data_IF_528300647302
#
_entry.id   IF_528300647302
#
_cell.length_a   1.000
_cell.length_b   1.000
_cell.length_c   1.000
_cell.angle_alpha   90.00
_cell.angle_beta   90.00
_cell.angle_gamma   90.00
#
_symmetry.space_group_name_H-M   'P 1'
#
loop_
_entity.id
_entity.type
_entity.pdbx_description
1 polymer ?
#
# COMPACT_ATOMS: atom_id res chain seq x y z
N UNK A 1 7.45 -8.71 -14.83
CA UNK A 1 6.88 -8.92 -13.94
C UNK A 1 6.67 -8.15 -13.17
N UNK A 2 5.88 -8.35 -11.56
CA UNK A 2 5.32 -6.41 -10.65
C UNK A 2 5.40 -7.28 -9.74
N UNK A 3 5.92 -6.28 -8.73
CA UNK A 3 6.14 -6.04 -7.13
C UNK A 3 5.80 -4.76 -6.57
N UNK A 4 4.53 -4.10 -6.40
CA UNK A 4 4.38 -2.62 -6.15
C UNK A 4 4.19 -2.74 -4.58
N UNK A 5 3.95 -1.95 -4.33
CA UNK A 5 4.08 -1.27 -2.84
C UNK A 5 2.64 -1.99 -2.50
N UNK A 6 2.24 -1.94 -0.93
CA UNK A 6 0.97 -2.21 -0.76
C UNK A 6 0.20 -1.07 0.13
N UNK A 7 0.26 0.41 -0.46
CA UNK A 7 0.12 1.49 -0.21
C UNK A 7 -0.20 2.43 -1.15
N UNK A 8 -1.70 3.02 -0.91
CA UNK A 8 -2.16 3.64 -1.90
C UNK A 8 -1.37 5.22 -1.85
N UNK A 9 -1.01 5.06 -2.99
CA UNK A 9 0.26 6.32 -3.77
C UNK A 9 -0.35 7.22 -4.33
N UNK A 10 -1.62 8.11 -4.58
CA UNK A 10 -1.78 8.54 -5.94
C UNK A 10 -1.08 9.68 -5.74
N UNK A 11 -0.64 10.56 -4.82
CA UNK A 11 0.19 11.54 -4.63
C UNK A 11 1.59 11.58 -4.87
N UNK A 12 2.05 10.09 -5.43
CA UNK A 12 3.54 10.18 -5.37
C UNK A 12 4.25 10.67 -6.65
N UNK A 13 5.23 11.34 -6.48
CA UNK A 13 5.68 12.11 -7.87
C UNK A 13 6.83 10.74 -8.53
N UNK A 14 7.23 11.26 -9.64
CA UNK A 14 8.50 10.56 -10.34
C UNK A 14 9.68 9.92 -9.49
N UNK A 15 9.66 10.32 -8.02
CA UNK A 15 10.70 9.59 -6.98
C UNK A 15 10.20 8.60 -6.05
N UNK A 16 8.91 8.50 -6.16
CA UNK A 16 8.04 7.69 -5.81
C UNK A 16 7.66 7.88 -4.29
N UNK A 17 7.20 6.95 -3.16
CA UNK A 17 6.79 7.08 -1.93
C UNK A 17 7.55 7.18 -0.89
N UNK A 18 9.12 7.45 -1.06
CA UNK A 18 9.80 8.23 -0.08
C UNK A 18 9.77 9.51 0.62
N UNK A 19 9.46 10.13 -0.86
CA UNK A 19 9.03 11.73 -1.12
C UNK A 19 7.88 11.73 -0.20
N UNK A 20 7.16 11.32 0.36
CA UNK A 20 5.95 11.42 0.86
C UNK A 20 5.67 11.76 2.69
N UNK A 21 5.80 12.55 3.21
CA UNK A 21 6.42 12.94 3.81
C UNK A 21 5.23 12.37 5.21
N UNK A 22 4.57 11.16 4.86
CA UNK A 22 4.34 9.87 5.72
C UNK A 22 5.47 8.74 6.11
N UNK A 23 6.52 9.07 5.18
CA UNK A 23 7.75 8.09 5.00
C UNK A 23 8.96 7.82 6.13
N UNK A 24 8.77 7.05 6.85
CA UNK A 24 8.17 5.27 6.85
C UNK A 24 6.89 5.14 7.87
N UNK A 25 7.26 6.54 8.81
CA UNK A 25 6.34 6.08 10.21
C UNK A 25 4.78 6.56 10.25
N UNK A 26 4.11 6.96 8.88
CA UNK A 26 3.15 7.34 8.93
C UNK A 26 2.02 6.85 8.06
N UNK A 27 2.68 5.48 7.20
CA UNK A 27 1.86 5.05 5.83
C UNK A 27 0.14 4.22 5.75
N UNK A 28 0.40 3.78 7.49
CA UNK A 28 -0.91 3.07 7.94
C UNK A 28 -2.15 3.58 7.15
N UNK A 29 -2.78 4.47 7.33
CA UNK A 29 -3.93 4.89 6.37
C UNK A 29 -3.90 5.03 4.90
N UNK A 30 -2.57 4.47 4.08
CA UNK A 30 -2.69 4.16 2.62
C UNK A 30 -2.45 2.60 2.30
N UNK A 31 -1.98 1.59 3.73
CA UNK A 31 -2.28 0.21 3.35
C UNK A 31 -3.36 -0.33 2.69
N UNK A 32 -3.19 -1.10 1.74
CA UNK A 32 -4.02 -1.60 0.25
C UNK A 32 -4.63 -2.97 1.40
N UNK A 33 -5.89 -2.87 1.03
CA UNK A 33 -6.77 -3.98 1.18
C UNK A 33 -6.56 -5.41 0.72
N UNK A 34 -6.89 -6.57 1.03
CA UNK A 34 -7.36 -8.11 0.64
C UNK A 34 -7.81 -7.49 -1.22
N UNK A 35 -8.49 -6.66 -1.00
CA UNK A 35 -9.68 -6.45 -2.21
C UNK A 35 -8.75 -5.89 -3.00
N UNK A 36 -8.55 -4.64 -2.91
CA UNK A 36 -7.25 -3.92 -3.48
C UNK A 36 -6.09 -5.08 -4.46
N UNK A 37 -5.86 -6.02 -3.54
CA UNK A 37 -5.27 -7.08 -3.44
C UNK A 37 -5.50 -8.06 -5.55
N UNK A 38 -6.89 -8.48 -4.70
CA UNK A 38 -7.80 -9.18 -5.77
C UNK A 38 -7.92 -8.65 -6.97
N UNK A 39 -8.47 -6.89 -7.06
CA UNK A 39 -8.13 -6.57 -8.00
C UNK A 39 -6.63 -6.18 -8.83
N UNK A 40 -5.99 -5.68 -8.51
CA UNK A 40 -4.52 -5.67 -8.53
C UNK A 40 -4.02 -7.26 -9.54
N UNK A 41 -4.40 -8.30 -8.56
CA UNK A 41 -3.80 -9.61 -9.12
C UNK A 41 -4.48 -9.86 -10.76
N UNK A 42 -5.88 -9.44 -10.73
CA UNK A 42 -7.01 -9.84 -11.64
C UNK A 42 -6.35 -8.79 -13.06
N UNK A 43 -6.45 -7.36 -12.83
CA UNK A 43 -5.67 -6.05 -13.82
C UNK A 43 -4.12 -7.11 -14.22
N UNK A 44 -3.24 -7.64 -13.48
CA UNK A 44 -1.93 -7.72 -13.50
C UNK A 44 -1.96 -8.86 -14.99
N UNK A 45 -2.18 -10.12 -14.30
CA UNK A 45 -2.72 -11.37 -14.74
C UNK A 45 -3.78 -10.76 -16.56
N UNK A 46 -4.35 -10.10 -16.39
CA UNK A 46 -5.00 -9.98 -17.67
C UNK A 46 -4.08 -8.71 -18.57
N UNK A 47 -3.34 -8.40 -18.42
CA UNK A 47 -2.39 -7.32 -18.49
C UNK A 47 -1.42 -8.53 -19.02
N UNK A 48 -1.30 -9.46 -19.27
CA UNK A 48 -0.12 -10.49 -19.52
C UNK A 48 1.14 -10.71 -18.07
N UNK A 49 0.58 -10.34 -17.60
CA UNK A 49 2.00 -10.42 -16.16
C UNK A 49 1.95 -11.95 -15.60
N UNK A 50 2.86 -12.76 -15.41
CA UNK A 50 2.78 -13.70 -15.07
C UNK A 50 3.90 -13.91 -13.61
N UNK A 51 4.77 -13.15 -13.34
CA UNK A 51 5.02 -13.02 -12.46
C UNK A 51 4.41 -11.76 -11.19
N UNK A 52 3.31 -12.26 -10.59
CA UNK A 52 2.84 -11.20 -9.77
C UNK A 52 3.25 -11.50 -8.02
N UNK A 53 4.22 -9.86 -7.70
CA UNK A 53 4.15 -10.18 -6.16
C UNK A 53 3.97 -8.93 -5.34
N UNK A 54 4.57 -8.36 -4.92
CA UNK A 54 4.56 -7.01 -4.04
C UNK A 54 5.86 -7.08 -3.11
N UNK A 55 6.07 -5.45 -3.00
CA UNK A 55 7.32 -5.20 -2.19
C UNK A 55 6.70 -4.58 -1.00
N UNK A 56 7.11 -3.39 -0.21
CA UNK A 56 6.88 -2.78 0.65
C UNK A 56 5.51 -2.44 1.53
N UNK A 57 5.32 -2.64 2.63
CA UNK A 57 3.73 -3.02 2.92
C UNK A 57 3.19 -4.44 2.63
N UNK A 58 3.29 -5.32 2.27
CA UNK A 58 3.18 -6.34 1.09
C UNK A 58 2.91 -7.50 3.02
N UNK A 59 2.07 -8.19 2.90
CA UNK A 59 1.67 -8.80 4.42
C UNK A 59 1.44 -9.82 3.88
N UNK A 60 1.32 -11.63 4.96
CA UNK A 60 0.98 -12.37 4.32
C UNK A 60 -0.07 -12.70 3.61
N UNK A 61 -1.79 -11.86 3.68
CA UNK A 61 -2.49 -11.86 3.49
C UNK A 61 -2.70 -11.32 2.25
N UNK A 62 -2.00 -10.54 1.68
CA UNK A 62 -1.88 -9.44 0.61
C UNK A 62 -1.39 -10.72 -0.57
N UNK A 63 -0.57 -11.32 -0.24
CA UNK A 63 0.58 -12.64 -0.90
C UNK A 63 -0.94 -13.55 -0.57
N UNK A 64 -1.87 -14.32 -0.24
CA UNK A 64 -2.97 -15.18 -0.43
C UNK A 64 -3.81 -14.28 -1.42
N UNK A 65 -4.42 -13.35 -1.17
CA UNK A 65 -4.86 -12.33 -1.54
C UNK A 65 -4.91 -12.44 -3.32
N UNK A 66 -3.85 -12.35 -3.56
CA UNK A 66 -3.36 -12.57 -5.09
C UNK A 66 -2.94 -13.60 -5.71
N UNK A 67 -2.93 -14.90 -4.87
CA UNK A 67 -3.23 -16.51 -5.24
C UNK A 67 -4.61 -16.87 -4.88
N UNK A 68 -5.43 -16.93 -4.07
CA UNK A 68 -6.90 -16.66 -3.96
C UNK A 68 -7.13 -16.17 -5.33
N UNK A 69 -7.30 -15.19 -5.93
CA UNK A 69 -7.69 -14.38 -6.95
C UNK A 69 -7.54 -15.06 -8.14
N UNK A 70 -6.51 -15.57 -8.39
CA UNK A 70 -5.86 -16.19 -9.67
C UNK A 70 -5.86 -18.30 -9.66
N UNK A 71 -6.60 -18.44 -8.51
CA UNK A 71 -7.27 -19.76 -8.27
C UNK A 71 -7.25 -20.52 -9.26
N UNK A 72 -8.54 -19.91 -9.56
CA UNK A 72 -9.74 -20.62 -11.06
C UNK A 72 -8.27 -20.81 -12.05
N UNK A 73 -7.20 -19.95 -12.65
CA UNK A 73 -6.25 -20.09 -13.56
C UNK A 73 -5.42 -21.25 -13.08
N UNK A 74 -5.12 -21.58 -11.76
CA UNK A 74 -3.88 -21.90 -11.61
C UNK A 74 -4.32 -23.43 -10.56
N UNK A 75 -5.76 -23.64 -10.90
CA UNK A 75 -6.13 -24.96 -10.47
C UNK A 75 -5.72 -25.12 -8.66
N UNK A 76 -5.43 -24.19 -7.93
CA UNK A 76 -5.37 -24.82 -6.29
C UNK A 76 -5.44 -23.52 -5.50
N UNK A 77 -6.00 -23.93 -4.57
CA UNK A 77 -5.41 -22.93 -3.35
C UNK A 77 -4.46 -22.78 -2.22
N UNK A 78 -3.47 -21.49 -2.02
CA UNK A 78 -2.56 -21.82 -1.01
C UNK A 78 -3.29 -22.50 0.40
N UNK A 79 -2.18 -23.25 1.10
CA UNK A 79 -2.58 -23.55 2.56
C UNK A 79 -2.59 -22.08 2.98
N UNK A 80 -2.42 -20.94 2.93
CA UNK A 80 -3.01 -19.76 3.85
C UNK A 80 -4.81 -19.51 3.42
N UNK A 81 -5.31 -20.16 2.84
CA UNK A 81 -6.59 -19.81 2.55
C UNK A 81 -7.19 -21.24 3.47
N UNK A 82 -6.51 -21.87 4.07
CA UNK A 82 -7.44 -23.14 5.02
C UNK A 82 -8.11 -22.36 6.46
N UNK A 83 -7.79 -21.05 6.68
CA UNK A 83 -8.28 -20.20 7.29
C UNK A 83 -9.07 -19.24 7.27
N UNK A 84 -9.28 -19.48 5.95
CA UNK A 84 -9.90 -18.08 4.75
C UNK A 84 -11.36 -18.13 4.13
N UNK A 85 -12.51 -17.65 4.38
CA UNK A 85 -13.34 -18.05 3.13
C UNK A 85 -13.25 -16.68 2.32
N UNK A 86 -13.85 -17.11 0.76
CA UNK A 86 -13.52 -16.42 -0.09
C UNK A 86 -14.20 -15.20 -0.12
N UNK A 87 -14.52 -13.73 0.00
CA UNK A 87 -14.90 -12.60 -0.43
C UNK A 87 -16.12 -12.49 1.28
N UNK A 88 -15.38 -12.96 2.23
CA UNK A 88 -16.05 -12.73 3.41
C UNK A 88 -17.09 -13.91 3.67
N UNK A 89 -16.91 -15.22 3.13
CA UNK A 89 -17.71 -16.60 3.50
C UNK A 89 -17.49 -16.39 5.11
N UNK A 90 -16.46 -16.68 6.16
CA UNK A 90 -16.32 -16.51 7.35
C UNK A 90 -17.35 -15.77 8.06
N UNK A 91 -18.13 -14.73 7.82
CA UNK A 91 -19.40 -14.07 8.08
C UNK A 91 -20.61 -14.77 8.20
N UNK A 92 -21.15 -15.79 7.42
CA UNK A 92 -22.08 -16.51 7.45
C UNK A 92 -22.65 -16.86 8.53
N UNK A 93 -21.95 -16.99 9.59
CA UNK A 93 -22.74 -17.67 10.64
C UNK A 93 -22.56 -16.41 12.12
N UNK A 94 -22.31 -15.75 11.45
CA UNK A 94 -22.18 -13.94 12.20
C UNK A 94 -23.81 -13.85 12.88
N UNK A 95 -23.88 -13.80 14.37
CA UNK A 95 -25.85 -13.42 14.66
C UNK A 95 -26.01 -12.69 14.30
N UNK A 96 -25.57 -11.24 13.67
CA UNK A 96 -25.60 -9.99 13.26
C UNK A 96 -26.02 -10.37 11.74
N UNK A 97 -27.70 -9.99 11.29
CA UNK A 97 -27.95 -9.99 10.15
C UNK A 97 -27.29 -8.97 9.25
N UNK A 98 -27.11 -7.86 9.21
CA UNK A 98 -26.02 -6.62 9.10
C UNK A 98 -24.87 -6.99 8.45
N UNK A 99 -24.22 -7.86 9.84
CA UNK A 99 -22.75 -8.64 9.17
C UNK A 99 -22.88 -9.57 8.43
N UNK A 100 -23.50 -10.81 8.25
CA UNK A 100 -23.38 -11.80 7.35
C UNK A 100 -24.19 -11.42 6.24
N UNK A 101 -24.69 -10.48 5.78
CA UNK A 101 -24.78 -9.68 4.24
C UNK A 101 -24.02 -9.00 3.56
N UNK A 102 -22.55 -9.01 4.39
CA UNK A 102 -21.52 -8.64 3.47
C UNK A 102 -20.54 -9.93 2.99
N UNK A 103 -21.12 -11.23 3.44
CA UNK A 103 -20.88 -12.45 3.54
C UNK A 103 -20.71 -12.16 1.58
N UNK A 104 -20.10 -11.63 0.56
CA UNK A 104 -20.54 -11.58 -0.81
C UNK A 104 -19.41 -10.63 -1.43
N UNK A 105 -19.26 -11.09 -2.53
CA UNK A 105 -18.06 -10.26 -3.25
C UNK A 105 -18.78 -9.08 -3.43
N UNK A 106 -19.28 -8.49 -3.90
CA UNK A 106 -20.32 -7.93 -4.38
C UNK A 106 -20.16 -6.40 -3.68
N UNK A 107 -20.40 -6.65 -1.88
CA UNK A 107 -20.15 -5.71 -0.99
C UNK A 107 -18.76 -5.41 -0.45
N UNK A 108 -17.84 -6.64 -0.90
CA UNK A 108 -16.01 -6.11 -0.64
C UNK A 108 -15.43 -5.38 -1.77
N UNK A 109 -16.13 -5.49 -2.83
CA UNK A 109 -15.57 -4.89 -4.45
C UNK A 109 -16.08 -3.57 -4.47
N UNK A 110 -17.03 -3.03 -4.16
CA UNK A 110 -17.68 -1.86 -3.96
C UNK A 110 -17.58 -0.49 -2.76
N UNK A 111 -17.07 -1.40 -2.01
CA UNK A 111 -16.94 -0.77 -0.59
C UNK A 111 -15.72 0.18 -0.51
N UNK A 112 -16.07 1.56 -0.48
CA UNK A 112 -14.76 2.62 -0.09
C UNK A 112 -14.50 2.62 1.45
N UNK A 113 -13.79 2.23 2.05
CA UNK A 113 -13.23 2.47 3.04
C UNK A 113 -13.22 3.36 3.79
N UNK A 114 -13.69 4.15 4.92
CA UNK A 114 -13.28 5.35 5.62
C UNK A 114 -11.84 5.27 6.17
N UNK A 115 -11.60 6.64 6.00
CA UNK A 115 -9.70 6.40 6.93
C UNK A 115 -10.04 6.58 7.70
N UNK A 116 -11.47 7.04 9.01
CA UNK A 116 -11.31 7.16 10.22
C UNK A 116 -11.19 8.41 10.72
N UNK A 117 -9.91 9.56 9.73
CA UNK A 117 -9.33 10.73 10.06
C UNK A 117 -9.73 11.73 9.61
N UNK A 118 -11.30 12.47 10.17
CA UNK A 118 -11.56 12.85 9.80
C UNK A 118 -11.20 14.82 9.46
N UNK A 119 -9.65 14.98 10.60
CA UNK A 119 -8.78 16.18 10.24
C UNK A 119 -7.74 16.01 9.72
N UNK A 120 -7.83 14.64 8.33
CA UNK A 120 -6.55 14.54 8.02
C UNK A 120 -6.88 14.68 6.10
N UNK A 121 -5.76 15.26 5.86
CA UNK A 121 -6.38 15.46 3.84
C UNK A 121 -6.02 13.92 3.69
N UNK A 122 -7.24 13.54 2.56
CA UNK A 122 -6.51 12.45 1.19
C UNK A 122 -5.76 12.02 0.67
N UNK A 123 -4.85 12.88 0.46
CA UNK A 123 -3.53 13.39 0.05
C UNK A 123 -2.22 14.28 0.71
N UNK A 124 -1.16 14.07 0.24
CA UNK A 124 0.10 14.90 0.60
C UNK A 124 1.00 15.46 -0.96
N UNK A 125 1.36 16.29 -0.32
CA UNK A 125 2.41 16.93 -1.27
C UNK A 125 4.42 16.37 -1.02
N UNK A 126 4.64 15.40 -2.05
CA UNK A 126 6.10 15.35 -1.62
C UNK A 126 6.49 16.28 -1.45
N UNK A 127 7.84 16.08 -0.07
CA UNK A 127 9.01 16.63 -0.32
C UNK A 127 9.74 16.64 -1.42
N UNK A 128 10.83 17.48 -1.97
CA UNK A 128 11.39 17.69 -2.82
C UNK A 128 12.28 18.92 -2.57
N UNK A 129 12.30 19.89 -2.41
CA UNK A 129 13.53 20.94 -2.07
C UNK A 129 14.13 21.47 -3.24
N UNK A 130 13.40 21.59 -4.27
CA UNK A 130 14.61 21.58 -6.03
C UNK A 130 15.45 20.78 -5.83
N UNK A 131 16.08 19.63 -5.14
CA UNK A 131 16.54 18.52 -5.55
C UNK A 131 16.37 17.53 -6.29
N UNK A 132 17.18 16.72 -6.95
CA UNK A 132 17.00 15.88 -8.11
C UNK A 132 17.88 14.71 -7.71
N UNK A 133 17.81 13.42 -8.53
CA UNK A 133 18.33 12.71 -8.93
C UNK A 133 19.60 12.66 -9.53
N UNK A 134 20.74 12.59 -8.55
CA UNK A 134 22.14 13.21 -8.94
C UNK A 134 22.99 14.50 -7.71
N UNK A 135 22.09 15.01 -7.23
CA UNK A 135 22.61 15.88 -6.67
C UNK A 135 23.05 15.32 -5.19
N UNK A 136 23.98 15.97 -4.94
CA UNK A 136 25.02 15.67 -4.30
C UNK A 136 24.61 15.54 -2.56
N UNK A 137 23.27 16.22 -2.45
CA UNK A 137 22.99 16.00 -0.62
C UNK A 137 21.91 14.57 -0.95
N UNK A 138 21.27 13.93 -2.08
CA UNK A 138 20.99 12.48 -2.13
C UNK A 138 22.44 11.71 -2.13
N UNK A 139 23.32 11.97 -1.68
CA UNK A 139 24.45 10.97 -1.67
C UNK A 139 24.42 10.13 -0.29
N UNK A 140 24.18 8.54 -0.05
CA UNK A 140 24.67 8.23 1.09
C UNK A 140 25.53 8.25 2.15
N UNK A 141 25.45 8.79 3.03
CA UNK A 141 26.89 9.05 4.22
C UNK A 141 27.16 7.58 4.80
N UNK A 142 28.30 7.84 4.96
CA UNK A 142 29.14 6.47 5.80
C UNK A 142 28.56 6.91 6.75
N UNK A 143 28.82 7.63 7.46
CA UNK A 143 28.43 7.88 9.20
C UNK A 143 27.43 8.30 9.20
N UNK A 144 25.83 8.56 10.41
CA UNK A 144 24.94 9.00 10.62
C UNK A 144 25.15 10.70 10.68
N UNK A 145 24.19 11.15 10.13
CA UNK A 145 23.75 12.85 10.19
C UNK A 145 24.41 13.52 10.76
N UNK A 146 25.59 14.31 11.59
CA UNK A 146 25.80 15.26 12.29
C UNK A 146 24.75 16.27 13.08
N UNK A 147 25.28 16.56 14.42
CA UNK A 147 24.06 17.65 15.21
C UNK A 147 23.77 18.96 14.00
N UNK A 148 24.98 18.74 13.46
CA UNK A 148 25.86 20.24 12.90
C UNK A 148 25.31 20.01 11.47
N UNK A 149 25.29 18.96 10.67
CA UNK A 149 24.56 18.44 9.72
C UNK A 149 22.88 18.62 9.69
N UNK A 150 22.69 18.03 10.08
CA UNK A 150 21.10 18.04 10.77
C UNK A 150 20.45 19.53 10.75
N UNK A 151 21.28 20.26 11.38
CA UNK A 151 20.51 21.72 11.62
C UNK A 151 20.96 22.70 10.15
N UNK A 152 21.83 22.20 9.64
CA UNK A 152 21.77 22.64 8.29
C UNK A 152 20.72 22.13 7.02
N UNK A 153 19.90 20.87 7.48
CA UNK A 153 19.21 20.52 6.57
C UNK A 153 17.76 20.59 7.26
N UNK A 154 17.50 21.02 8.52
CA UNK A 154 16.43 21.45 9.51
C UNK A 154 15.92 23.16 9.18
N UNK A 155 16.97 24.10 8.73
CA UNK A 155 17.03 25.25 8.18
C UNK A 155 16.47 25.66 6.60
N UNK A 156 17.32 24.58 6.07
CA UNK A 156 16.72 23.93 4.56
C UNK A 156 15.28 23.86 4.16
N UNK A 157 14.85 23.00 5.21
CA UNK A 157 13.43 22.53 5.29
C UNK A 157 12.75 23.97 5.47
N UNK A 158 13.13 24.56 6.96
CA UNK A 158 11.78 26.11 6.54
C UNK A 158 12.05 26.76 5.43
N UNK A 159 13.17 26.68 4.99
CA UNK A 159 13.23 27.44 3.24
C UNK A 159 12.29 27.30 2.80
N UNK A 160 12.18 26.07 2.50
CA UNK A 160 11.02 25.07 1.77
C UNK A 160 9.64 25.20 1.64
N UNK A 161 9.53 25.46 3.05
CA UNK A 161 8.12 25.49 3.57
C UNK A 161 7.55 26.94 3.78
N UNK A 162 8.32 28.19 3.37
CA UNK A 162 8.14 29.77 3.45
C UNK A 162 7.11 29.55 2.56
#
# INVERSE_FOLDING_TARGET
MVQPLAYHTPDCNCQGFIDLPEFPFALEPRILTRWDMHKYAREAYKAGIRYIGGCCGFEPYHIRAVAEELAPERGFLPQGSDKHGSWGAGLEMHTKPWVRARSRRDYWENIRPASGRPKCPSLSTPEGWGVTKGHTELLQHREATTAQEMQQVLDRQKKAKA
#
